data_IF_540132724821
#
_entry.id   IF_540132724821
#
_cell.length_a   1.000
_cell.length_b   1.000
_cell.length_c   1.000
_cell.angle_alpha   90.00
_cell.angle_beta   90.00
_cell.angle_gamma   90.00
#
_symmetry.space_group_name_H-M   'P 1'
#
loop_
_entity.id
_entity.type
_entity.pdbx_description
1 polymer ?
#
# COMPACT_ATOMS: atom_id res chain seq x y z
N UNK A 1 23.49 -5.63 2.84
CA UNK A 1 23.24 -6.25 1.38
C UNK A 1 21.62 -6.70 1.21
N UNK A 2 21.22 -5.53 0.36
CA UNK A 2 19.48 -5.86 0.61
C UNK A 2 18.97 -6.76 0.13
N UNK A 3 18.12 -8.18 -0.07
CA UNK A 3 18.03 -9.28 -0.49
C UNK A 3 17.19 -8.87 -2.03
N UNK A 4 17.95 -9.25 -2.59
CA UNK A 4 18.04 -8.87 -3.90
C UNK A 4 16.76 -9.96 -5.16
N UNK A 5 16.13 -10.07 -4.45
CA UNK A 5 14.53 -10.60 -4.89
C UNK A 5 13.30 -9.42 -4.30
N UNK A 6 12.35 -9.30 -5.72
CA UNK A 6 11.58 -8.26 -5.41
C UNK A 6 10.33 -8.97 -4.49
N UNK A 7 9.64 -8.27 -3.67
CA UNK A 7 8.67 -8.72 -2.93
C UNK A 7 7.43 -9.04 -3.86
N UNK A 8 6.90 -10.08 -3.75
CA UNK A 8 5.98 -10.72 -4.74
C UNK A 8 4.43 -10.90 -3.93
N UNK A 9 3.75 -10.78 -5.19
CA UNK A 9 1.82 -11.13 -4.49
C UNK A 9 0.78 -11.73 -5.56
N UNK A 10 0.34 -11.97 -5.11
CA UNK A 10 -0.70 -12.79 -6.29
C UNK A 10 -1.84 -12.15 -6.68
N UNK A 11 -1.97 -11.87 -7.69
CA UNK A 11 -3.30 -10.65 -8.59
C UNK A 11 -3.76 -11.59 -8.23
N UNK A 12 -5.35 -11.30 -8.36
CA UNK A 12 -6.64 -11.84 -8.37
C UNK A 12 -7.43 -11.44 -9.73
N UNK A 13 -7.12 -9.97 -9.62
CA UNK A 13 -7.71 -9.27 -10.74
C UNK A 13 -6.78 -8.09 -11.47
N UNK A 14 -7.07 -7.30 -12.26
CA UNK A 14 -8.05 -7.91 -13.66
C UNK A 14 -7.23 -9.29 -14.25
N UNK A 15 -6.26 -8.96 -14.47
CA UNK A 15 -5.69 -10.18 -14.72
C UNK A 15 -4.58 -11.54 -13.71
N UNK A 16 -5.20 -12.19 -13.62
CA UNK A 16 -4.22 -13.11 -12.56
C UNK A 16 -3.64 -13.63 -12.72
N UNK A 17 -2.25 -13.53 -11.47
CA UNK A 17 -0.76 -14.07 -11.65
C UNK A 17 -0.11 -13.79 -10.74
N UNK A 18 1.13 -13.72 -10.63
CA UNK A 18 2.35 -13.42 -9.57
C UNK A 18 3.04 -12.24 -10.26
N UNK A 19 3.09 -11.17 -9.72
CA UNK A 19 3.59 -10.18 -9.69
C UNK A 19 4.44 -8.90 -8.40
N UNK A 20 4.95 -8.29 -9.21
CA UNK A 20 6.14 -7.99 -7.96
C UNK A 20 4.88 -6.53 -7.27
N UNK A 21 5.16 -6.08 -6.34
CA UNK A 21 4.78 -4.76 -5.54
C UNK A 21 4.96 -3.82 -6.22
N UNK A 22 6.61 -3.67 -6.95
CA UNK A 22 6.22 -2.23 -7.49
C UNK A 22 5.95 -1.93 -8.42
N UNK A 23 5.22 -2.81 -9.38
CA UNK A 23 4.59 -3.08 -10.98
C UNK A 23 3.16 -3.10 -10.17
N UNK A 24 2.59 -3.66 -9.13
CA UNK A 24 1.33 -3.64 -9.00
C UNK A 24 1.00 -2.65 -8.33
N UNK A 25 1.69 -1.50 -7.41
CA UNK A 25 1.03 -0.12 -7.43
C UNK A 25 1.79 0.69 -7.92
N UNK A 26 2.33 0.75 -9.08
CA UNK A 26 3.30 2.09 -9.87
C UNK A 26 2.08 3.03 -9.57
N UNK A 27 2.82 4.02 -10.50
CA UNK A 27 1.69 5.20 -10.08
C UNK A 27 1.31 5.62 -11.58
N UNK A 28 2.53 4.84 -13.01
CA UNK A 28 2.50 5.10 -14.28
C UNK A 28 0.75 4.93 -14.85
N UNK A 29 0.35 3.56 -14.03
CA UNK A 29 -1.19 3.80 -14.30
C UNK A 29 -2.05 4.63 -13.92
N UNK A 30 -2.04 5.64 -13.50
CA UNK A 30 -2.70 6.48 -12.51
C UNK A 30 -2.94 8.03 -13.43
N UNK A 31 -4.02 8.43 -13.59
CA UNK A 31 -4.03 9.36 -14.39
C UNK A 31 -4.54 10.94 -13.53
N UNK A 32 -3.45 11.75 -13.85
CA UNK A 32 -3.23 12.87 -12.97
C UNK A 32 -3.16 14.16 -13.66
N UNK A 33 -4.11 14.77 -12.96
CA UNK A 33 -4.75 16.28 -13.00
C UNK A 33 -3.43 17.22 -12.66
N UNK A 34 -3.68 18.21 -13.87
CA UNK A 34 -2.37 19.51 -13.49
C UNK A 34 -3.46 20.23 -12.40
N UNK A 35 -4.34 20.27 -12.41
CA UNK A 35 -4.80 21.55 -11.87
C UNK A 35 -5.39 21.68 -10.52
N UNK A 36 -5.35 20.35 -9.43
CA UNK A 36 -5.58 19.87 -8.42
C UNK A 36 -4.39 19.20 -7.71
N UNK A 37 -4.62 18.65 -6.38
CA UNK A 37 -3.69 17.60 -5.90
C UNK A 37 -4.34 16.26 -6.07
N UNK A 38 -3.70 15.01 -5.63
CA UNK A 38 -4.49 13.95 -6.40
C UNK A 38 -3.75 12.85 -4.72
N UNK A 39 -4.79 11.98 -4.11
CA UNK A 39 -4.93 11.17 -3.31
C UNK A 39 -5.09 9.88 -3.22
N UNK A 40 -3.97 9.62 -2.69
CA UNK A 40 -3.63 7.82 -2.49
C UNK A 40 -4.36 7.31 -1.22
N UNK A 41 -5.22 6.74 -1.19
CA UNK A 41 -5.48 5.96 -0.03
C UNK A 41 -4.69 4.84 0.39
N UNK A 42 -4.28 4.34 1.51
CA UNK A 42 -3.13 3.02 1.54
C UNK A 42 -4.02 2.66 2.70
N UNK A 43 -4.99 1.36 2.92
CA UNK A 43 -5.52 0.94 3.58
C UNK A 43 -5.34 -0.41 4.33
N UNK A 44 -5.04 -1.28 5.28
CA UNK A 44 -5.72 -2.36 4.99
C UNK A 44 -6.92 -3.23 6.26
N UNK A 45 -7.70 -3.92 6.14
CA UNK A 45 -9.11 -4.56 6.30
C UNK A 45 -8.71 -5.81 6.10
N UNK A 46 -9.27 -6.71 7.62
CA UNK A 46 -9.74 -8.08 7.77
C UNK A 46 -10.93 -8.43 6.37
N UNK A 47 -11.43 -9.33 6.55
CA UNK A 47 -12.09 -9.77 5.48
C UNK A 47 -13.71 -9.29 5.99
N UNK A 48 -14.05 -9.14 7.22
CA UNK A 48 -14.92 -8.35 7.68
C UNK A 48 -15.03 -7.29 8.01
N UNK A 49 -14.01 -6.55 7.46
CA UNK A 49 -14.00 -4.57 7.22
C UNK A 49 -13.12 -4.23 8.58
N UNK A 50 -12.75 -5.40 9.74
CA UNK A 50 -11.74 -4.86 10.74
C UNK A 50 -10.49 -3.95 10.50
N UNK A 51 -10.63 -2.55 10.86
CA UNK A 51 -9.00 -1.86 11.11
C UNK A 51 -8.12 -1.99 11.81
N UNK A 52 -8.50 -2.95 12.73
CA UNK A 52 -7.03 -3.26 13.71
C UNK A 52 -7.30 -4.01 14.41
N UNK A 53 -6.43 -4.93 15.49
CA UNK A 53 -6.59 -5.91 16.43
C UNK A 53 -6.07 -5.25 17.72
N UNK A 54 -6.64 -5.69 18.43
CA UNK A 54 -6.46 -4.74 20.08
C UNK A 54 -6.09 -3.75 19.88
N UNK A 55 -6.73 -3.04 18.95
CA UNK A 55 -6.75 -0.98 18.77
C UNK A 55 -5.16 -1.30 17.66
N UNK A 56 -4.81 -1.92 16.97
CA UNK A 56 -3.25 -1.38 16.63
C UNK A 56 -3.53 -2.16 14.66
N UNK A 57 -3.15 -1.72 13.59
CA UNK A 57 -3.27 -2.07 12.43
C UNK A 57 -2.08 -3.35 12.18
N UNK A 58 -0.91 -3.58 12.67
CA UNK A 58 0.36 -4.94 12.19
C UNK A 58 -0.17 -6.00 12.60
N UNK A 59 -1.28 -6.15 13.40
CA UNK A 59 -1.52 -7.98 13.43
C UNK A 59 -2.78 -8.23 11.99
N UNK A 60 -2.96 -7.27 11.05
CA UNK A 60 -3.62 -7.31 10.07
C UNK A 60 -2.37 -7.73 8.78
N UNK A 61 -1.44 -6.70 8.48
CA UNK A 61 -0.29 -7.31 7.67
C UNK A 61 0.76 -8.24 7.60
N UNK A 62 1.14 -8.17 6.89
CA UNK A 62 2.45 -8.96 6.68
C UNK A 62 3.63 -8.59 6.01
N UNK A 63 4.83 -9.07 5.34
CA UNK A 63 6.09 -8.67 4.65
C UNK A 63 5.31 -7.85 3.18
N UNK A 64 4.64 -8.36 2.46
CA UNK A 64 4.35 -8.12 1.49
C UNK A 64 3.40 -6.30 1.59
N UNK A 65 2.51 -6.59 2.50
CA UNK A 65 1.76 -5.54 2.75
C UNK A 65 2.30 -3.94 2.62
N UNK A 66 3.38 -4.28 4.05
CA UNK A 66 4.70 -3.42 4.49
C UNK A 66 5.22 -2.95 3.10
N UNK A 67 6.15 -4.00 2.19
CA UNK A 67 6.53 -3.62 0.91
C UNK A 67 5.43 -2.39 0.20
N UNK A 68 4.03 -2.43 0.14
CA UNK A 68 2.58 -1.82 -0.73
C UNK A 68 2.88 -0.46 0.13
N UNK A 69 2.91 -0.51 1.27
CA UNK A 69 2.66 1.05 2.27
C UNK A 69 4.25 1.74 1.78
N UNK A 70 5.40 1.27 2.17
CA UNK A 70 6.50 1.84 1.61
C UNK A 70 6.65 1.94 0.10
N UNK A 71 6.45 1.52 -0.67
CA UNK A 71 6.01 2.06 -2.02
C UNK A 71 5.18 3.10 -2.65
N UNK A 72 4.14 3.13 -2.23
CA UNK A 72 3.43 4.02 -2.10
C UNK A 72 3.35 5.21 -1.27
N UNK A 73 4.28 5.15 -0.27
CA UNK A 73 4.87 6.72 1.18
C UNK A 73 5.99 6.93 0.44
N UNK A 74 7.23 6.57 -0.27
CA UNK A 74 7.85 6.87 -1.34
C UNK A 74 7.64 7.84 -2.42
N UNK A 75 6.01 7.08 -3.09
CA UNK A 75 5.78 7.60 -4.38
C UNK A 75 4.95 9.11 -4.28
N UNK A 76 4.74 9.53 -2.92
CA UNK A 76 4.08 10.90 -2.44
C UNK A 76 4.86 12.06 -2.36
N UNK A 77 4.44 13.10 -2.49
CA UNK A 77 5.12 14.96 -1.82
C UNK A 77 4.98 14.94 -0.48
N UNK A 78 3.83 14.34 -0.12
CA UNK A 78 3.31 14.66 1.14
C UNK A 78 2.37 13.32 1.71
N UNK A 79 2.41 13.04 3.35
CA UNK A 79 1.20 12.01 3.68
C UNK A 79 0.70 13.25 4.89
N UNK A 80 -0.53 12.63 5.00
CA UNK A 80 -1.60 12.84 5.82
C UNK A 80 -2.00 11.60 6.81
N UNK A 81 -1.81 12.07 8.03
CA UNK A 81 -2.08 11.06 8.48
C UNK A 81 -2.88 11.88 9.88
N UNK A 82 -4.01 10.92 10.39
CA UNK A 82 -4.64 10.90 11.91
C UNK A 82 -3.81 11.48 13.13
N UNK A 83 -3.80 12.37 14.12
CA UNK A 83 -3.08 12.13 15.28
C UNK A 83 -2.93 11.33 16.03
N UNK A 84 -3.80 10.68 15.74
CA UNK A 84 -4.60 9.11 16.75
C UNK A 84 -3.85 7.78 16.56
N UNK A 85 -3.12 7.72 14.96
CA UNK A 85 -2.72 6.67 14.35
C UNK A 85 -1.09 7.06 14.80
N UNK A 86 -0.91 8.11 15.06
CA UNK A 86 0.60 8.70 14.73
C UNK A 86 1.41 8.18 16.23
N UNK A 87 0.22 8.14 17.80
CA UNK A 87 0.88 7.79 19.03
C UNK A 87 0.91 6.30 18.88
#
# INVERSE_FOLDING_TARGET
MADSNPVTMRRLLPEPGIVSVDVAYSVTHRHRHAERPWIIMCMIASADGALALDGRAEGLGNATDRAAFLHLHRSTDAVLVGAATVR
#
